data_IF_177274283021
#
_entry.id   IF_177274283021
#
_cell.length_a   1.000
_cell.length_b   1.000
_cell.length_c   1.000
_cell.angle_alpha   90.00
_cell.angle_beta   90.00
_cell.angle_gamma   90.00
#
_symmetry.space_group_name_H-M   'P 1'
#
loop_
_entity.id
_entity.type
_entity.pdbx_description
1 polymer ?
#
# COMPACT_ATOMS: atom_id res chain seq x y z
N UNK A 1 -3.59 -0.83 1.39
CA UNK A 1 -4.06 -0.68 0.16
C UNK A 1 -3.83 -1.47 -0.94
N UNK A 2 -2.23 -1.21 -1.19
CA UNK A 2 -1.69 -2.15 -2.50
C UNK A 2 -1.72 -3.65 -2.17
N UNK A 3 -1.30 -4.16 -0.84
CA UNK A 3 -1.56 -5.41 -0.09
C UNK A 3 -2.81 -6.22 -0.77
N UNK A 4 -3.78 -5.27 -0.55
CA UNK A 4 -5.24 -5.97 -0.72
C UNK A 4 -5.31 -6.02 -1.88
N UNK A 5 -4.94 -4.83 -2.84
CA UNK A 5 -5.24 -4.92 -4.09
C UNK A 5 -4.90 -6.37 -5.47
N UNK A 6 -3.28 -6.27 -4.84
CA UNK A 6 -2.70 -8.14 -5.20
C UNK A 6 -3.57 -9.04 -5.11
N UNK A 7 -3.96 -9.25 -3.49
CA UNK A 7 -4.42 -10.32 -3.02
C UNK A 7 -6.14 -10.72 -4.11
N UNK A 8 -6.72 -9.53 -4.13
CA UNK A 8 -8.11 -9.36 -4.64
C UNK A 8 -7.67 -9.61 -5.66
N UNK A 9 -7.03 -8.91 -6.79
CA UNK A 9 -7.03 -9.39 -8.12
C UNK A 9 -5.97 -9.80 -8.49
N UNK A 10 -5.86 -10.74 -8.00
CA UNK A 10 -4.53 -12.13 -8.56
C UNK A 10 -4.44 -13.11 -9.70
N UNK A 11 -5.93 -13.18 -9.86
CA UNK A 11 -6.38 -13.97 -10.86
C UNK A 11 -6.61 -13.04 -12.43
N UNK A 12 -6.60 -11.37 -12.51
CA UNK A 12 -6.78 -10.51 -13.68
C UNK A 12 -5.50 -9.97 -13.76
N UNK A 13 -4.59 -9.85 -12.49
CA UNK A 13 -3.50 -9.09 -12.92
C UNK A 13 -2.07 -9.61 -13.32
N UNK A 14 -1.80 -11.06 -13.02
CA UNK A 14 -0.90 -11.91 -13.82
C UNK A 14 -0.77 -12.12 -15.44
N UNK A 15 0.13 -12.01 -16.41
CA UNK A 15 0.23 -11.96 -17.61
C UNK A 15 0.37 -10.68 -18.27
N UNK A 16 0.05 -9.83 -19.11
CA UNK A 16 -0.06 -8.87 -20.05
C UNK A 16 -0.24 -7.49 -19.29
N UNK A 17 -1.23 -7.87 -17.78
CA UNK A 17 -1.55 -6.75 -17.06
C UNK A 17 -0.56 -6.43 -16.65
N UNK A 18 -0.63 -4.94 -15.90
CA UNK A 18 0.27 -4.25 -14.73
C UNK A 18 -0.66 -3.57 -13.81
N UNK A 19 -0.53 -3.82 -12.87
CA UNK A 19 -0.77 -2.41 -11.35
C UNK A 19 0.46 -1.93 -11.39
N UNK A 20 -0.48 -0.26 -11.86
CA UNK A 20 0.35 1.25 -12.20
C UNK A 20 0.11 1.64 -10.97
N UNK A 21 0.70 2.56 -9.53
CA UNK A 21 0.77 3.11 -8.88
C UNK A 21 0.58 4.25 -9.10
N UNK A 22 -0.37 5.07 -8.80
CA UNK A 22 -0.51 6.50 -8.98
C UNK A 22 -0.24 7.14 -7.87
N UNK A 23 0.76 8.10 -7.97
CA UNK A 23 0.32 9.43 -6.55
C UNK A 23 -0.75 10.37 -6.19
N UNK A 24 -1.62 10.18 -7.31
CA UNK A 24 -2.72 11.31 -7.37
C UNK A 24 -3.80 10.18 -6.91
N UNK A 25 -3.68 8.69 -6.89
CA UNK A 25 -4.83 7.69 -6.32
C UNK A 25 -4.42 7.83 -4.53
N UNK A 26 -5.98 8.48 -4.67
CA UNK A 26 -5.08 8.99 -2.94
C UNK A 26 -6.77 7.71 -2.25
N UNK A 27 -6.45 7.11 -1.21
CA UNK A 27 -7.88 6.73 -0.34
C UNK A 27 -7.99 8.25 0.02
N UNK A 28 -9.43 8.51 0.50
CA UNK A 28 -9.84 9.46 0.89
C UNK A 28 -9.67 9.70 2.92
N UNK A 29 -8.57 10.33 3.19
CA UNK A 29 -8.05 10.52 4.47
C UNK A 29 -9.37 10.27 5.78
N UNK A 30 -9.59 9.60 6.21
CA UNK A 30 -9.62 8.67 7.66
C UNK A 30 -9.27 9.64 8.69
N UNK A 31 -9.67 10.42 9.48
CA UNK A 31 -9.23 10.94 10.80
C UNK A 31 -7.98 9.95 11.09
N UNK A 32 -6.61 10.70 11.13
CA UNK A 32 -5.55 10.80 12.46
C UNK A 32 -4.49 10.94 11.04
N UNK A 33 -4.91 9.95 9.39
CA UNK A 33 -3.41 10.49 8.65
C UNK A 33 -2.32 10.24 8.90
N UNK A 34 -2.02 9.35 10.09
CA UNK A 34 -0.82 8.57 10.00
C UNK A 34 -0.51 7.52 9.61
N UNK A 35 -1.53 6.50 9.22
CA UNK A 35 -1.53 5.37 8.19
C UNK A 35 -1.37 5.62 6.25
N UNK A 36 -1.05 7.16 6.26
CA UNK A 36 -1.13 7.72 5.11
C UNK A 36 0.46 8.43 4.52
N UNK A 37 0.89 7.87 5.38
CA UNK A 37 2.32 8.42 5.08
C UNK A 37 2.92 6.82 4.32
N UNK A 38 3.09 7.43 3.25
CA UNK A 38 4.02 6.69 2.05
C UNK A 38 5.54 6.16 2.63
N UNK A 39 5.78 5.60 3.45
CA UNK A 39 7.15 5.21 4.30
C UNK A 39 8.07 4.55 3.14
N UNK A 40 7.73 3.81 2.45
CA UNK A 40 8.25 2.81 1.22
C UNK A 40 8.35 3.63 -0.58
N UNK A 41 8.94 3.86 -0.60
CA UNK A 41 8.91 4.40 -2.24
C UNK A 41 9.54 3.72 -3.15
N UNK A 42 9.26 3.88 -4.87
CA UNK A 42 9.50 2.99 -5.49
C UNK A 42 10.18 1.87 -5.57
N UNK A 43 10.80 0.49 -5.53
CA UNK A 43 10.95 -0.91 -5.48
C UNK A 43 11.09 -0.96 -3.87
N UNK A 44 10.84 0.15 -3.15
CA UNK A 44 10.64 -0.86 -2.02
C UNK A 44 9.56 -0.66 -1.73
N UNK A 45 8.41 -0.47 -2.45
CA UNK A 45 6.75 -1.08 -2.46
C UNK A 45 6.95 -2.46 -2.65
N UNK A 46 7.62 -2.96 -3.67
CA UNK A 46 7.56 -4.03 -4.23
C UNK A 46 7.79 -4.95 -2.89
N UNK A 47 9.04 -5.08 -2.30
CA UNK A 47 9.62 -5.38 -1.02
C UNK A 47 8.70 -5.41 0.43
N UNK A 48 7.98 -4.08 0.53
CA UNK A 48 7.21 -4.46 1.58
C UNK A 48 5.99 -4.80 1.09
N UNK A 49 5.29 -4.99 0.22
CA UNK A 49 3.90 -5.73 -0.39
C UNK A 49 4.34 -7.50 -0.25
N UNK A 50 5.23 -7.98 -0.83
CA UNK A 50 5.53 -8.94 -0.17
C UNK A 50 5.45 -9.65 1.55
N UNK A 51 6.46 -8.78 1.99
CA UNK A 51 6.42 -9.23 3.09
C UNK A 51 5.31 -8.84 3.48
N UNK A 52 4.19 -8.06 3.85
CA UNK A 52 2.99 -7.74 4.02
C UNK A 52 2.01 -9.18 3.47
N UNK A 53 2.39 -9.46 2.76
CA UNK A 53 1.64 -10.79 1.81
C UNK A 53 1.86 -12.19 2.64
N UNK A 54 3.34 -12.53 3.14
CA UNK A 54 3.47 -13.38 3.33
C UNK A 54 3.10 -13.32 5.08
N UNK A 55 3.11 -12.13 5.58
CA UNK A 55 2.81 -11.95 7.38
C UNK A 55 1.31 -12.43 7.16
N UNK A 56 0.66 -11.44 6.13
CA UNK A 56 -0.89 -11.82 6.76
C UNK A 56 -1.46 -13.46 6.50
N UNK A 57 -0.92 -13.97 5.18
CA UNK A 57 -0.47 -15.29 5.17
C UNK A 57 -0.43 -16.71 6.06
N UNK A 58 0.96 -16.08 6.98
CA UNK A 58 1.62 -16.91 7.52
C UNK A 58 0.28 -16.93 9.08
N UNK A 59 -0.15 -15.41 9.54
CA UNK A 59 -1.17 -15.28 10.68
C UNK A 59 -2.85 -16.63 10.01
N UNK A 60 -3.07 -16.73 9.05
CA UNK A 60 -4.25 -17.13 8.71
C UNK A 60 -4.21 -18.83 8.05
N UNK A 61 -3.15 -19.07 7.62
CA UNK A 61 -2.87 -20.50 6.17
C UNK A 61 -1.66 -20.77 6.95
N UNK A 62 -1.57 -22.49 6.23
CA UNK A 62 -0.38 -23.12 6.10
C UNK A 62 0.83 -22.56 5.54
N UNK A 63 2.23 -22.92 5.39
CA UNK A 63 3.05 -22.63 5.05
C UNK A 63 3.27 -22.89 3.29
N UNK A 64 2.29 -23.73 2.61
CA UNK A 64 2.35 -24.80 1.85
C UNK A 64 1.25 -23.34 0.70
N UNK A 65 0.14 -22.62 1.39
CA UNK A 65 -0.37 -21.62 1.05
C UNK A 65 -0.03 -19.91 0.90
N UNK A 66 1.07 -20.08 2.33
CA UNK A 66 2.16 -18.77 2.42
C UNK A 66 2.66 -18.84 0.98
N UNK A 67 3.28 -20.16 0.43
CA UNK A 67 4.37 -20.18 -0.67
C UNK A 67 3.44 -19.55 -2.14
N UNK A 68 2.44 -20.07 -2.22
CA UNK A 68 1.51 -19.89 -3.29
C UNK A 68 1.27 -18.32 -3.09
N UNK A 69 1.06 -17.78 -2.45
CA UNK A 69 0.61 -16.56 -2.26
C UNK A 69 1.69 -15.86 -2.77
N UNK A 70 3.15 -15.65 -1.89
CA UNK A 70 4.06 -14.81 -2.58
C UNK A 70 4.61 -15.23 -3.73
N UNK A 71 4.64 -16.45 -4.45
CA UNK A 71 4.28 -17.00 -6.13
C UNK A 71 3.59 -16.31 -6.96
N UNK A 72 2.81 -16.24 -6.84
CA UNK A 72 1.14 -15.63 -6.98
C UNK A 72 1.60 -14.00 -7.58
N UNK A 73 2.07 -13.52 -6.24
CA UNK A 73 2.52 -11.44 -6.51
C UNK A 73 3.96 -11.87 -7.32
N UNK A 74 5.02 -12.89 -7.04
CA UNK A 74 5.55 -12.58 -8.35
C UNK A 74 5.33 -12.47 -9.81
N UNK A 75 4.46 -12.76 -10.19
CA UNK A 75 3.58 -13.20 -11.43
C UNK A 75 3.41 -11.60 -11.86
N UNK A 76 2.54 -11.00 -10.74
CA UNK A 76 2.35 -9.49 -10.72
C UNK A 76 3.56 -8.52 -11.22
N UNK A 77 3.18 -7.52 -12.78
CA UNK A 77 4.00 -6.62 -12.61
C UNK A 77 3.58 -5.21 -11.58
N UNK A 78 4.19 -5.42 -10.66
CA UNK A 78 3.94 -4.03 -10.66
C UNK A 78 4.93 -2.53 -10.77
N UNK A 79 4.11 -1.70 -11.28
CA UNK A 79 4.97 -0.10 -11.64
C UNK A 79 4.57 0.74 -10.63
N UNK A 80 5.95 1.14 -10.26
CA UNK A 80 6.29 1.83 -9.37
C UNK A 80 6.55 3.16 -9.88
N UNK A 81 7.09 3.65 -11.19
CA UNK A 81 7.50 4.78 -11.99
C UNK A 81 7.15 5.82 -11.52
N UNK A 82 5.67 5.97 -10.92
CA UNK A 82 4.81 7.08 -10.58
C UNK A 82 5.00 7.76 -9.25
N UNK A 83 6.24 7.13 -8.39
CA UNK A 83 6.21 7.28 -6.71
C UNK A 83 7.36 6.61 -6.52
N UNK A 84 8.44 6.60 -7.74
CA UNK A 84 9.64 6.70 -7.53
C UNK A 84 11.04 7.21 -6.13
N UNK A 85 10.63 8.42 -5.98
CA UNK A 85 10.94 9.79 -5.08
C UNK A 85 10.35 9.73 -3.97
N UNK A 86 9.07 10.00 -4.24
CA UNK A 86 8.17 10.77 -3.18
C UNK A 86 6.49 9.65 -3.12
N UNK A 87 6.51 8.77 -2.38
CA UNK A 87 4.85 8.37 -2.27
C UNK A 87 4.22 9.03 -0.93
N UNK A 88 2.75 10.16 -1.50
CA UNK A 88 2.80 11.11 -0.69
C UNK A 88 3.83 11.73 0.62
N UNK A 89 4.59 12.58 -0.07
CA UNK A 89 5.25 13.89 1.05
C UNK A 89 4.57 14.72 1.97
N UNK A 90 5.60 14.75 2.87
CA UNK A 90 5.69 15.81 3.78
C UNK A 90 4.39 16.90 3.99
N UNK A 91 4.69 17.50 3.00
CA UNK A 91 3.99 18.61 1.79
C UNK A 91 2.52 18.93 1.56
N UNK A 92 2.46 17.37 1.18
CA UNK A 92 1.09 16.93 1.10
C UNK A 92 0.31 16.26 1.91
N UNK A 93 0.42 16.87 2.97
CA UNK A 93 -0.20 16.33 4.67
C UNK A 93 -0.76 17.35 5.09
N UNK A 94 -2.17 17.41 5.84
CA UNK A 94 -2.49 18.59 6.76
C UNK A 94 -1.34 19.06 7.61
N UNK A 95 -1.37 20.08 7.50
CA UNK A 95 0.00 20.69 8.19
C UNK A 95 -0.48 20.55 9.89
N UNK A 96 0.49 20.55 10.86
CA UNK A 96 0.34 20.63 12.05
C UNK A 96 -0.63 20.97 12.96
N UNK A 97 -1.10 22.57 12.62
CA UNK A 97 -1.99 22.85 12.59
C UNK A 97 -3.42 22.70 12.25
N UNK A 98 -4.01 22.26 11.11
CA UNK A 98 -5.15 21.52 10.61
C UNK A 98 -4.86 20.15 11.51
N UNK A 99 -3.94 19.10 11.82
CA UNK A 99 -4.13 18.23 12.18
C UNK A 99 -4.49 18.76 14.08
N UNK A 100 -3.94 19.20 14.65
CA UNK A 100 -4.57 20.20 15.79
C UNK A 100 -5.77 20.31 15.73
N UNK A 101 -6.10 21.21 15.22
CA UNK A 101 -7.86 21.52 14.77
C UNK A 101 -8.59 20.66 15.05
N UNK A 102 -8.34 19.63 14.05
CA UNK A 102 -9.56 18.66 13.66
C UNK A 102 -9.61 17.46 14.77
N UNK A 103 -8.01 17.28 15.79
CA UNK A 103 -7.77 16.32 16.93
C UNK A 103 -9.38 17.25 17.56
N UNK A 104 -9.03 18.08 17.87
CA UNK A 104 -9.72 19.54 18.94
C UNK A 104 -11.26 18.68 18.67
N UNK A 105 -11.73 19.05 17.19
CA UNK A 105 -13.06 19.10 16.96
C UNK A 105 -14.03 17.49 16.96
N UNK A 106 -13.21 16.30 17.30
CA UNK A 106 -13.40 15.36 17.71
C UNK A 106 -13.79 14.78 18.70
N UNK A 107 -13.15 16.07 19.85
CA UNK A 107 -12.75 15.44 21.36
C UNK A 107 -14.20 16.39 22.43
N UNK A 108 -14.98 17.29 21.88
CA UNK A 108 -16.30 17.70 21.53
C UNK A 108 -17.12 17.07 21.21
#
# INVERSE_FOLDING_TARGET
>A
AVQTAVIGLKDVLPGENELVLLKEARENKNLGGIDCTGIAVGEEIITRVEQEIREVYEASCDDERVKEAVEDFRKIRLNVAGVLDEWWGWSIGDSEAERQERILALTE
#
